data_IF_667582252158
#
_entry.id   IF_667582252158
#
_cell.length_a   1.000
_cell.length_b   1.000
_cell.length_c   1.000
_cell.angle_alpha   90.00
_cell.angle_beta   90.00
_cell.angle_gamma   90.00
#
_symmetry.space_group_name_H-M   'P 1'
#
loop_
_entity.id
_entity.type
_entity.pdbx_description
1 polymer ?
#
# COMPACT_ATOMS: atom_id res chain seq x y z
N UNK A 1 -25.51 17.27 -56.05
CA UNK A 1 -24.90 16.46 -56.83
C UNK A 1 -23.46 15.82 -56.42
N UNK A 2 -23.42 14.28 -56.46
CA UNK A 2 -22.78 13.16 -56.96
C UNK A 2 -23.40 12.23 -55.78
N UNK A 3 -24.12 11.08 -56.83
CA UNK A 3 -24.38 10.47 -56.13
C UNK A 3 -23.37 9.12 -56.91
N UNK A 4 -23.33 7.87 -55.61
CA UNK A 4 -22.65 6.80 -56.12
C UNK A 4 -22.95 5.58 -55.11
N UNK A 5 -23.85 4.40 -55.18
CA UNK A 5 -23.82 3.52 -55.91
C UNK A 5 -23.21 2.96 -54.87
N UNK A 6 -24.74 1.92 -54.05
CA UNK A 6 -24.29 0.27 -53.39
C UNK A 6 -24.19 -0.71 -54.36
N UNK A 7 -23.29 -1.60 -53.95
CA UNK A 7 -22.68 -2.69 -55.04
C UNK A 7 -23.07 -3.52 -53.91
N UNK A 8 -24.47 -4.49 -54.28
CA UNK A 8 -24.35 -6.09 -53.59
C UNK A 8 -23.93 -6.64 -54.38
N UNK A 9 -22.95 -7.94 -53.97
CA UNK A 9 -22.75 -8.70 -54.45
C UNK A 9 -23.07 -10.04 -53.76
N UNK A 10 -23.06 -11.46 -54.59
CA UNK A 10 -24.73 -12.17 -54.37
C UNK A 10 -23.87 -13.66 -53.45
N UNK A 11 -25.13 -14.24 -52.88
CA UNK A 11 -25.27 -15.29 -52.10
C UNK A 11 -24.39 -16.36 -52.82
N UNK A 12 -23.98 -17.25 -52.38
CA UNK A 12 -23.79 -18.83 -53.31
C UNK A 12 -24.46 -19.96 -51.86
N UNK A 13 -25.48 -20.48 -52.24
CA UNK A 13 -25.74 -21.81 -51.85
C UNK A 13 -25.19 -23.08 -51.65
N UNK A 14 -24.46 -23.63 -50.94
CA UNK A 14 -24.62 -25.21 -50.93
C UNK A 14 -23.89 -25.44 -49.81
N UNK A 15 -24.24 -26.78 -49.13
CA UNK A 15 -24.85 -28.08 -49.26
C UNK A 15 -24.88 -28.42 -47.64
N UNK A 16 -25.77 -29.40 -47.75
CA UNK A 16 -25.99 -30.12 -46.65
C UNK A 16 -25.33 -31.36 -46.82
N UNK A 17 -24.74 -31.67 -45.21
CA UNK A 17 -23.83 -32.95 -45.29
C UNK A 17 -24.49 -32.99 -43.64
N UNK A 18 -25.40 -34.27 -43.55
CA UNK A 18 -25.81 -34.74 -42.59
C UNK A 18 -24.69 -36.06 -41.94
N UNK A 19 -24.23 -35.61 -40.88
CA UNK A 19 -23.41 -36.86 -40.02
C UNK A 19 -24.02 -37.21 -39.12
N UNK A 20 -24.10 -38.41 -38.43
CA UNK A 20 -25.00 -38.62 -37.68
C UNK A 20 -24.36 -38.37 -35.89
N UNK A 21 -25.14 -38.46 -34.98
CA UNK A 21 -25.01 -38.60 -33.42
C UNK A 21 -24.34 -39.37 -33.03
N UNK A 22 -23.25 -39.33 -32.17
CA UNK A 22 -23.02 -40.11 -30.79
C UNK A 22 -23.49 -39.25 -29.46
N UNK A 23 -24.41 -39.38 -28.94
CA UNK A 23 -24.78 -38.66 -27.56
C UNK A 23 -23.40 -39.64 -26.82
N UNK A 24 -22.30 -39.02 -26.57
CA UNK A 24 -21.81 -38.75 -25.17
C UNK A 24 -22.34 -38.01 -23.87
N UNK A 25 -23.10 -38.75 -23.50
CA UNK A 25 -23.29 -38.28 -21.71
C UNK A 25 -21.98 -37.81 -20.93
N UNK A 26 -21.64 -37.11 -21.24
CA UNK A 26 -20.50 -36.10 -20.55
C UNK A 26 -21.26 -35.85 -19.17
N UNK A 27 -21.01 -36.78 -18.03
CA UNK A 27 -21.14 -35.93 -16.59
C UNK A 27 -20.81 -34.53 -16.33
N UNK A 28 -21.76 -33.73 -16.48
CA UNK A 28 -20.97 -32.50 -15.65
C UNK A 28 -21.40 -32.16 -14.48
N UNK A 29 -19.86 -32.71 -14.08
CA UNK A 29 -19.33 -32.35 -12.69
C UNK A 29 -19.83 -31.04 -12.20
N UNK A 30 -20.53 -30.42 -11.55
CA UNK A 30 -20.51 -29.58 -10.96
C UNK A 30 -18.71 -29.04 -10.39
N UNK A 31 -18.35 -27.98 -11.09
CA UNK A 31 -16.68 -27.34 -10.66
C UNK A 31 -17.59 -26.73 -8.94
N UNK A 32 -17.36 -27.25 -8.15
CA UNK A 32 -17.66 -27.14 -6.77
C UNK A 32 -16.37 -25.49 -6.99
N UNK A 33 -16.88 -24.18 -7.08
CA UNK A 33 -15.51 -23.67 -6.64
C UNK A 33 -15.47 -23.31 -5.92
N UNK A 34 -13.97 -23.73 -5.49
CA UNK A 34 -13.12 -23.31 -4.60
C UNK A 34 -13.54 -22.14 -4.46
N UNK A 35 -14.09 -21.37 -3.21
CA UNK A 35 -13.52 -20.45 -2.61
C UNK A 35 -12.12 -20.47 -1.94
N UNK A 36 -11.64 -19.54 -2.73
CA UNK A 36 -9.87 -19.71 -2.22
C UNK A 36 -10.44 -18.39 -1.61
N UNK A 37 -10.70 -18.78 -0.16
CA UNK A 37 -9.64 -18.28 1.03
C UNK A 37 -8.50 -17.72 0.66
N UNK A 38 -8.47 -16.63 0.77
CA UNK A 38 -7.09 -15.68 0.62
C UNK A 38 -6.21 -16.74 1.82
N UNK A 39 -5.68 -17.26 1.36
CA UNK A 39 -4.95 -18.33 2.52
C UNK A 39 -3.42 -17.58 2.96
N UNK A 40 -3.76 -17.17 3.91
CA UNK A 40 -2.62 -16.41 4.84
C UNK A 40 -1.33 -17.16 4.58
N UNK A 41 -0.38 -17.17 4.10
CA UNK A 41 0.63 -17.99 3.75
C UNK A 41 1.13 -16.89 5.19
N UNK A 42 1.78 -17.80 5.66
CA UNK A 42 2.07 -17.16 7.22
C UNK A 42 1.30 -17.18 8.51
N UNK A 43 -0.19 -17.87 8.98
CA UNK A 43 -0.67 -17.76 9.47
C UNK A 43 0.07 -17.93 11.00
N UNK A 44 1.46 -18.51 10.56
CA UNK A 44 2.31 -19.71 11.96
C UNK A 44 3.50 -18.03 12.80
N UNK A 45 3.63 -17.32 11.79
CA UNK A 45 4.13 -16.18 12.31
C UNK A 45 3.10 -15.03 12.73
N UNK A 46 2.15 -15.02 12.15
CA UNK A 46 0.98 -13.80 13.14
C UNK A 46 0.98 -14.41 14.25
N UNK A 47 0.40 -15.76 14.33
CA UNK A 47 -0.38 -16.68 15.53
C UNK A 47 1.06 -16.01 16.80
N UNK A 48 2.14 -15.95 16.44
CA UNK A 48 3.16 -15.28 17.47
C UNK A 48 2.90 -14.40 18.12
N UNK A 49 2.48 -13.13 17.62
CA UNK A 49 2.25 -11.94 18.01
C UNK A 49 1.23 -11.95 18.95
N UNK A 50 -0.04 -12.87 18.49
CA UNK A 50 -1.47 -12.46 19.44
C UNK A 50 -1.95 -13.70 19.69
N UNK A 51 -1.29 -14.87 20.40
CA UNK A 51 -1.54 -16.39 20.62
C UNK A 51 -2.38 -16.04 22.02
N UNK A 52 -2.34 -15.05 23.27
CA UNK A 52 -2.84 -15.07 24.86
C UNK A 52 -4.16 -14.00 24.86
N UNK A 53 -4.35 -13.23 24.00
CA UNK A 53 -5.71 -12.74 24.24
C UNK A 53 -7.18 -12.95 24.05
N UNK A 54 -7.18 -14.04 23.42
CA UNK A 54 -8.23 -14.78 23.09
C UNK A 54 -9.33 -14.69 24.07
N UNK A 55 -9.23 -14.49 25.71
CA UNK A 55 -9.95 -14.03 26.76
C UNK A 55 -10.35 -12.77 27.20
N UNK A 56 -9.86 -12.06 27.20
CA UNK A 56 -9.69 -10.62 27.07
C UNK A 56 -10.89 -9.44 26.67
N UNK A 57 -10.71 -9.75 25.29
CA UNK A 57 -11.85 -8.84 24.38
C UNK A 57 -12.76 -10.06 23.88
N UNK A 58 -13.37 -10.85 24.49
CA UNK A 58 -14.42 -11.48 23.56
C UNK A 58 -16.07 -11.14 23.98
N UNK A 59 -15.74 -9.48 24.10
CA UNK A 59 -17.45 -8.48 24.07
C UNK A 59 -17.05 -7.59 23.27
N UNK A 60 -16.21 -6.99 22.91
CA UNK A 60 -16.21 -5.88 21.58
C UNK A 60 -16.30 -6.11 20.05
N UNK A 61 -15.79 -7.44 20.24
CA UNK A 61 -15.72 -7.66 18.55
C UNK A 61 -16.43 -8.55 17.65
N UNK A 62 -17.78 -9.03 18.16
CA UNK A 62 -18.89 -9.86 17.97
C UNK A 62 -19.11 -9.76 16.57
N UNK A 63 -18.57 -8.74 15.82
CA UNK A 63 -18.78 -8.40 14.16
C UNK A 63 -17.28 -8.29 13.26
N UNK A 64 -16.43 -8.32 14.14
CA UNK A 64 -15.29 -8.35 13.19
C UNK A 64 -14.71 -10.14 12.62
N UNK A 65 -14.00 -9.62 11.56
CA UNK A 65 -13.48 -10.75 11.19
C UNK A 65 -12.77 -11.89 11.86
N UNK A 66 -12.08 -12.91 12.08
CA UNK A 66 -10.69 -13.44 12.53
C UNK A 66 -9.49 -12.76 12.29
N UNK A 67 -9.40 -12.37 11.11
CA UNK A 67 -8.12 -11.41 10.20
C UNK A 67 -8.25 -10.45 10.90
N UNK A 68 -9.52 -9.18 11.08
CA UNK A 68 -9.66 -7.89 11.33
C UNK A 68 -8.81 -7.98 13.37
N UNK A 69 -9.31 -9.14 14.26
CA UNK A 69 -9.31 -9.35 15.69
C UNK A 69 -7.26 -9.62 15.18
N UNK A 70 -7.14 -10.48 14.68
CA UNK A 70 -5.31 -10.35 14.98
C UNK A 70 -4.59 -9.27 14.16
N UNK A 71 -5.41 -8.63 13.22
CA UNK A 71 -4.48 -7.14 12.76
C UNK A 71 -4.61 -6.06 13.76
N UNK A 72 -5.60 -5.77 14.56
CA UNK A 72 -6.42 -5.25 15.54
C UNK A 72 -5.07 -5.54 16.87
N UNK A 73 -4.93 -6.91 17.23
CA UNK A 73 -4.14 -7.08 18.48
C UNK A 73 -2.11 -6.65 17.91
N UNK A 74 -1.99 -6.49 16.53
CA UNK A 74 -0.91 -6.18 15.95
C UNK A 74 -0.69 -4.62 16.15
N UNK A 75 -1.58 -3.83 15.67
CA UNK A 75 -1.66 -2.59 16.38
C UNK A 75 -1.66 -2.51 17.66
N UNK A 76 -2.35 -2.98 18.43
CA UNK A 76 -1.91 -2.79 19.78
C UNK A 76 -0.81 -3.00 20.40
N UNK A 77 0.22 -4.07 19.93
CA UNK A 77 1.16 -3.94 20.36
C UNK A 77 2.38 -2.62 19.47
N UNK A 78 2.12 -2.41 19.19
CA UNK A 78 2.92 -1.30 18.46
C UNK A 78 3.03 -0.23 20.01
N UNK A 79 2.12 -0.42 20.49
CA UNK A 79 1.94 1.34 21.45
C UNK A 79 2.71 1.58 22.26
N UNK A 80 3.94 0.05 22.75
CA UNK A 80 4.60 0.59 23.45
C UNK A 80 5.47 1.01 23.15
N UNK A 81 6.47 1.07 21.53
CA UNK A 81 7.30 1.37 20.63
C UNK A 81 6.59 2.88 20.88
N UNK A 82 5.34 3.62 20.38
CA UNK A 82 5.14 5.04 19.90
C UNK A 82 5.23 5.83 21.48
N UNK A 83 5.62 5.42 22.23
CA UNK A 83 6.17 6.22 23.34
C UNK A 83 7.17 7.37 23.10
N UNK A 84 6.98 8.35 24.13
CA UNK A 84 7.92 9.44 23.86
C UNK A 84 9.18 9.06 24.62
N UNK A 85 9.53 7.90 25.55
CA UNK A 85 10.52 7.49 25.82
C UNK A 85 11.52 6.95 24.50
N UNK A 86 10.57 6.48 23.98
CA UNK A 86 11.34 5.46 22.56
C UNK A 86 12.11 6.25 21.94
N UNK A 87 13.18 5.50 20.79
CA UNK A 87 14.45 6.68 19.85
C UNK A 87 13.16 7.01 18.91
N UNK A 88 13.64 7.90 17.84
CA UNK A 88 12.84 8.50 16.97
C UNK A 88 12.35 7.37 15.55
N UNK A 89 13.40 6.35 15.79
CA UNK A 89 13.16 5.25 14.79
C UNK A 89 12.43 4.22 15.34
N UNK A 90 12.47 3.68 16.59
CA UNK A 90 11.49 3.02 16.79
C UNK A 90 10.11 3.58 16.89
N UNK A 91 9.88 4.64 17.36
CA UNK A 91 8.49 5.41 17.33
C UNK A 91 8.20 5.41 15.79
N UNK A 92 9.03 5.68 14.98
CA UNK A 92 8.93 6.08 13.30
C UNK A 92 8.39 4.83 12.51
N UNK A 93 8.99 3.74 12.98
CA UNK A 93 8.58 2.38 12.45
C UNK A 93 7.57 1.63 13.00
N UNK A 94 7.28 2.19 14.15
CA UNK A 94 6.07 1.52 14.51
C UNK A 94 4.75 2.02 14.24
N UNK A 95 4.79 3.45 13.81
CA UNK A 95 3.62 4.10 13.36
C UNK A 95 3.63 3.87 12.01
N UNK A 96 4.65 3.54 11.30
CA UNK A 96 5.13 2.91 10.08
C UNK A 96 3.81 1.62 9.73
N UNK A 97 4.47 0.92 10.86
CA UNK A 97 3.94 -0.51 10.60
C UNK A 97 2.31 -0.15 10.80
N UNK A 98 1.89 0.62 11.54
CA UNK A 98 0.58 0.62 12.37
C UNK A 98 -0.01 0.76 10.74
N UNK A 99 0.64 2.13 10.60
CA UNK A 99 -0.15 2.69 9.10
C UNK A 99 -0.22 1.41 8.11
N UNK A 100 0.76 0.77 7.90
CA UNK A 100 0.56 -0.44 7.23
C UNK A 100 -0.84 -1.37 7.84
N UNK A 101 -0.54 -1.85 8.70
CA UNK A 101 -1.65 -2.76 9.48
C UNK A 101 -3.15 -1.81 9.15
N UNK A 102 -3.38 -0.71 9.48
CA UNK A 102 -5.18 0.39 8.96
C UNK A 102 -4.70 -0.36 7.69
N UNK A 103 -3.95 -0.25 6.73
CA UNK A 103 -4.28 -0.41 5.20
C UNK A 103 -5.11 -1.85 4.85
N UNK A 104 -3.74 -2.89 5.65
CA UNK A 104 -4.72 -3.92 5.55
C UNK A 104 -6.03 -4.67 6.08
N UNK A 105 -6.46 -3.90 7.07
CA UNK A 105 -7.92 -3.80 7.89
C UNK A 105 -8.59 -3.25 7.22
N UNK A 106 -8.46 -1.95 6.95
CA UNK A 106 -9.25 -1.45 5.65
C UNK A 106 -9.61 -2.44 4.43
N UNK A 107 -8.95 -2.87 3.75
CA UNK A 107 -8.91 -3.95 2.38
C UNK A 107 -9.98 -5.00 2.96
N UNK A 108 -9.62 -5.41 4.41
CA UNK A 108 -10.10 -6.36 4.56
C UNK A 108 -12.10 -6.19 5.01
N UNK A 109 -12.16 -4.89 5.51
CA UNK A 109 -13.34 -4.19 6.07
C UNK A 109 -14.03 -3.81 4.64
N UNK A 110 -13.27 -3.98 3.29
CA UNK A 110 -14.01 -3.72 2.17
C UNK A 110 -14.08 -4.96 1.42
N UNK A 111 -13.89 -6.36 1.91
CA UNK A 111 -13.80 -7.20 1.44
C UNK A 111 -12.94 -7.54 0.11
N UNK A 112 -11.86 -6.57 -0.21
CA UNK A 112 -11.17 -6.71 -1.49
C UNK A 112 -10.28 -7.97 -1.87
N UNK A 113 -10.83 -7.93 -2.98
CA UNK A 113 -9.81 -9.29 -3.35
C UNK A 113 -8.98 -8.84 -4.10
N UNK A 114 -8.45 -7.72 -3.97
CA UNK A 114 -6.82 -7.13 -4.35
C UNK A 114 -5.83 -7.87 -3.50
N UNK A 115 -4.84 -8.01 -3.93
CA UNK A 115 -3.74 -8.25 -3.11
C UNK A 115 -3.00 -7.10 -2.21
N UNK A 116 -3.75 -5.86 -2.46
CA UNK A 116 -3.10 -4.83 -1.75
C UNK A 116 -3.09 -4.94 -0.05
N UNK A 117 -4.00 -5.69 0.60
CA UNK A 117 -4.07 -6.33 2.00
C UNK A 117 -3.06 -6.72 1.91
N UNK A 118 -2.89 -7.66 1.48
CA UNK A 118 -1.51 -8.83 1.27
C UNK A 118 -0.46 -8.41 1.30
N UNK A 119 -0.35 -7.84 0.34
CA UNK A 119 1.42 -6.36 0.46
C UNK A 119 1.47 -5.36 1.65
N UNK A 120 0.59 -4.99 1.79
CA UNK A 120 0.53 -3.46 3.62
C UNK A 120 1.10 -4.74 4.27
N UNK A 121 0.45 -6.05 4.77
CA UNK A 121 0.97 -7.39 6.04
C UNK A 121 2.44 -7.56 5.34
N UNK A 122 2.49 -7.76 4.30
CA UNK A 122 4.52 -8.24 3.84
C UNK A 122 4.77 -6.91 4.36
N UNK A 123 4.29 -5.64 4.25
CA UNK A 123 5.03 -4.43 3.98
C UNK A 123 5.78 -4.07 6.20
N UNK A 124 4.11 -4.75 6.79
CA UNK A 124 4.58 -3.83 8.45
C UNK A 124 5.13 -5.84 9.04
N UNK A 125 5.32 -6.85 8.42
CA UNK A 125 6.05 -7.88 8.85
C UNK A 125 7.00 -7.63 9.42
N UNK A 126 8.14 -7.54 8.92
CA UNK A 126 9.88 -7.08 9.03
C UNK A 126 9.54 -5.83 9.86
N UNK A 127 8.98 -4.70 10.32
CA UNK A 127 9.11 -3.85 10.45
C UNK A 127 8.43 -4.27 12.28
N UNK A 128 7.52 -5.48 12.87
CA UNK A 128 7.38 -6.00 13.75
C UNK A 128 8.45 -6.75 14.35
N UNK A 129 9.21 -7.66 13.37
CA UNK A 129 10.12 -8.18 13.83
C UNK A 129 11.54 -7.27 14.27
N UNK A 130 11.57 -6.36 13.33
CA UNK A 130 12.76 -5.63 13.75
C UNK A 130 12.34 -4.94 15.32
N UNK A 131 11.43 -4.53 15.62
CA UNK A 131 10.81 -4.32 16.65
C UNK A 131 10.62 -4.97 18.34
N UNK A 132 10.53 -5.84 17.89
CA UNK A 132 10.48 -6.91 18.80
C UNK A 132 11.85 -7.75 19.11
N UNK A 133 12.69 -7.42 18.13
CA UNK A 133 14.24 -7.92 18.12
C UNK A 133 15.00 -6.78 18.77
N UNK A 134 14.88 -5.43 18.79
CA UNK A 134 15.78 -4.34 18.98
C UNK A 134 16.55 -3.80 17.70
N UNK A 135 16.33 -4.96 16.75
CA UNK A 135 17.02 -4.39 15.37
C UNK A 135 16.11 -3.19 14.42
N UNK A 136 15.46 -2.47 14.95
CA UNK A 136 15.15 -1.55 13.90
C UNK A 136 16.21 -0.40 13.21
N UNK A 137 17.29 -0.33 13.51
CA UNK A 137 18.47 0.27 13.16
C UNK A 137 19.15 -0.08 11.90
N UNK A 138 18.70 -1.54 11.62
CA UNK A 138 18.88 -2.15 10.19
C UNK A 138 18.02 -1.77 8.97
N UNK A 139 17.05 -1.31 9.42
CA UNK A 139 16.24 -1.29 8.51
C UNK A 139 16.44 -0.06 7.75
N UNK A 140 16.23 0.06 6.33
CA UNK A 140 16.40 1.31 5.75
C UNK A 140 15.53 2.33 5.79
N UNK A 141 15.18 3.69 6.09
CA UNK A 141 14.20 4.52 6.28
C UNK A 141 13.93 4.38 5.23
N UNK A 142 14.44 4.63 3.62
CA UNK A 142 13.97 4.64 2.41
C UNK A 142 13.29 3.13 1.88
N UNK A 143 12.11 3.19 1.71
CA UNK A 143 11.89 1.90 0.96
C UNK A 143 11.44 1.89 -0.72
N UNK A 144 11.27 0.99 -0.96
CA UNK A 144 10.94 0.89 -2.69
C UNK A 144 9.60 1.11 -2.74
N UNK A 145 8.91 1.48 -3.60
CA UNK A 145 7.51 1.42 -4.05
C UNK A 145 6.84 0.02 -4.56
N UNK A 146 5.94 -0.65 -3.95
CA UNK A 146 5.54 -1.61 -3.96
C UNK A 146 4.80 -2.34 -5.76
N UNK A 147 4.74 -2.98 -6.13
CA UNK A 147 4.78 -3.53 -7.54
C UNK A 147 3.00 -3.89 -7.89
N UNK A 148 2.26 -3.42 -6.86
CA UNK A 148 0.90 -3.28 -6.84
C UNK A 148 0.62 -0.82 -6.98
N UNK A 149 1.91 -0.68 -6.92
CA UNK A 149 1.48 0.89 -6.29
C UNK A 149 2.46 1.49 -7.82
N UNK A 150 2.26 2.90 -7.42
CA UNK A 150 3.79 3.54 -8.78
C UNK A 150 4.08 5.18 -8.03
N UNK A 151 5.27 5.53 -8.12
CA UNK A 151 5.54 7.00 -7.84
C UNK A 151 4.66 7.92 -8.85
N UNK A 152 4.14 7.96 -7.80
CA UNK A 152 3.11 9.39 -8.10
C UNK A 152 3.04 10.77 -7.10
N UNK A 153 3.05 11.77 -8.13
CA UNK A 153 3.01 13.30 -6.72
C UNK A 153 4.74 13.01 -6.54
N UNK A 154 5.27 13.48 -7.29
CA UNK A 154 6.68 13.49 -7.14
C UNK A 154 7.38 14.48 -6.18
N UNK A 155 6.20 15.77 -5.95
CA UNK A 155 7.05 16.56 -4.98
C UNK A 155 6.32 16.02 -3.56
N UNK A 156 5.45 15.47 -3.15
CA UNK A 156 5.24 15.35 -1.61
C UNK A 156 6.93 13.77 -1.66
N UNK A 157 6.82 12.93 -2.49
CA UNK A 157 8.06 11.82 -2.24
C UNK A 157 9.24 13.03 -1.91
N UNK A 158 9.51 14.01 -2.79
CA UNK A 158 10.66 14.59 -2.68
C UNK A 158 10.91 15.52 -1.35
N UNK A 159 9.71 15.84 -0.79
CA UNK A 159 9.74 16.49 0.45
C UNK A 159 9.52 15.84 1.44
N UNK A 160 9.27 14.47 1.60
CA UNK A 160 9.30 13.26 2.56
C UNK A 160 10.95 12.75 2.57
N UNK A 161 11.39 12.44 1.52
CA UNK A 161 13.15 11.85 1.12
C UNK A 161 13.97 13.31 1.77
N UNK A 162 13.30 14.21 1.41
CA UNK A 162 14.37 15.58 2.39
C UNK A 162 14.33 15.48 3.36
N UNK A 163 12.93 15.80 3.97
CA UNK A 163 12.63 15.47 5.52
C UNK A 163 13.72 13.85 6.32
N UNK A 164 13.46 13.16 5.41
CA UNK A 164 14.16 11.29 6.16
C UNK A 164 16.17 12.07 6.23
N UNK A 165 16.42 12.48 5.16
CA UNK A 165 17.73 13.12 5.36
C UNK A 165 18.06 13.33 6.16
N UNK A 166 17.19 15.18 6.43
CA UNK A 166 17.26 16.08 7.12
C UNK A 166 16.85 15.95 9.21
N UNK A 167 16.76 14.13 8.90
CA UNK A 167 16.19 13.67 10.86
C UNK A 167 15.37 14.59 10.69
N UNK A 168 13.88 14.65 9.69
CA UNK A 168 12.58 15.26 10.08
C UNK A 168 11.86 14.23 10.95
N UNK A 169 12.81 12.58 10.97
CA UNK A 169 12.20 11.90 11.28
C UNK A 169 12.09 11.96 13.29
N UNK A 170 13.11 12.59 13.85
CA UNK A 170 13.02 13.47 15.18
C UNK A 170 12.16 13.94 15.26
N UNK A 171 11.86 15.08 14.84
CA UNK A 171 11.14 15.79 14.66
C UNK A 171 9.45 15.63 15.14
N UNK A 172 9.01 14.76 13.87
CA UNK A 172 7.85 14.68 13.58
C UNK A 172 7.55 12.59 13.15
N UNK A 173 7.90 11.52 13.74
CA UNK A 173 7.88 10.50 13.74
C UNK A 173 6.82 9.89 13.35
N UNK A 174 5.70 10.06 13.99
CA UNK A 174 3.98 9.61 13.31
C UNK A 174 4.00 9.90 11.81
N UNK A 175 3.80 11.97 11.75
CA UNK A 175 3.18 12.43 10.09
C UNK A 175 4.41 11.91 9.34
N UNK A 176 5.62 11.65 9.62
CA UNK A 176 6.35 11.14 8.75
C UNK A 176 6.11 9.79 7.67
N UNK A 177 5.72 8.63 8.63
CA UNK A 177 5.37 7.10 8.53
C UNK A 177 4.00 7.44 8.08
N UNK A 178 2.87 8.13 8.74
CA UNK A 178 1.63 8.20 7.88
C UNK A 178 1.88 8.60 6.75
N UNK A 179 2.95 9.96 6.35
CA UNK A 179 2.32 10.47 4.83
C UNK A 179 2.83 9.53 4.03
N UNK A 180 4.13 8.54 4.30
CA UNK A 180 4.48 7.91 3.61
C UNK A 180 3.65 6.79 2.71
N UNK A 181 3.35 5.84 3.79
CA UNK A 181 2.30 4.93 3.49
C UNK A 181 0.82 5.16 2.46
N UNK A 182 0.55 6.83 3.06
CA UNK A 182 -0.38 7.50 2.28
C UNK A 182 -0.16 7.45 0.95
N UNK A 183 0.75 7.96 0.76
CA UNK A 183 1.04 8.29 -0.53
C UNK A 183 1.22 7.10 -1.70
N UNK A 184 1.79 5.49 -1.03
CA UNK A 184 1.65 4.47 -1.68
C UNK A 184 0.47 3.84 -1.95
N UNK A 185 -0.78 3.86 -0.68
CA UNK A 185 -1.80 3.30 -0.49
C UNK A 185 -2.53 4.59 -1.77
N UNK A 186 -2.38 5.85 -1.80
CA UNK A 186 -3.09 6.35 -2.54
C UNK A 186 -2.60 6.01 -3.92
N UNK A 187 -1.40 5.77 -4.36
CA UNK A 187 -1.18 5.12 -5.85
C UNK A 187 -2.31 3.75 -6.22
N UNK A 188 -1.49 3.28 -5.38
CA UNK A 188 -2.58 1.91 -5.26
C UNK A 188 -3.53 1.33 -5.51
N UNK A 189 -4.80 2.41 -4.79
CA UNK A 189 -6.03 2.93 -5.37
C UNK A 189 -6.26 3.62 -6.67
N UNK A 190 -5.10 4.39 -7.47
CA UNK A 190 -4.97 4.94 -8.42
C UNK A 190 -5.16 4.12 -9.51
N UNK A 191 -3.86 2.88 -9.25
CA UNK A 191 -3.50 2.09 -10.17
C UNK A 191 -5.00 0.66 -10.15
N UNK A 192 -5.31 0.98 -9.26
CA UNK A 192 -6.86 -0.23 -9.11
C UNK A 192 -7.98 1.03 -9.80
N UNK A 193 -7.94 2.20 -10.34
CA UNK A 193 -8.80 3.04 -10.99
C UNK A 193 -9.57 3.62 -9.19
N UNK A 194 -9.73 3.91 -8.64
CA UNK A 194 -10.03 4.17 -7.14
C UNK A 194 -10.08 5.16 -6.74
N UNK A 195 -9.95 6.29 -8.17
CA UNK A 195 -10.22 7.69 -8.63
C UNK A 195 -10.86 8.58 -7.54
N UNK A 196 -11.41 8.60 -6.67
CA UNK A 196 -12.00 9.33 -5.24
C UNK A 196 -11.44 8.96 -4.17
N UNK A 197 -11.12 7.44 -3.87
CA UNK A 197 -10.12 7.03 -2.56
C UNK A 197 -8.77 7.64 -2.35
N UNK A 198 -8.24 7.76 -3.72
CA UNK A 198 -6.83 8.13 -4.22
C UNK A 198 -6.68 9.36 -3.67
N UNK A 199 -7.65 10.26 -4.76
CA UNK A 199 -7.32 11.72 -3.83
C UNK A 199 -7.67 11.35 -2.62
N UNK A 200 -8.19 11.21 -1.54
CA UNK A 200 -8.38 11.57 -0.32
C UNK A 200 -7.13 11.00 0.37
N UNK A 201 -6.24 10.26 0.09
CA UNK A 201 -5.07 9.90 0.42
C UNK A 201 -3.91 10.41 -0.05
N UNK A 202 -3.99 10.77 -1.07
CA UNK A 202 -2.98 12.36 -1.46
C UNK A 202 -3.03 13.41 -0.60
N UNK A 203 -4.55 13.45 -0.24
CA UNK A 203 -4.33 14.96 0.54
C UNK A 203 -4.43 14.56 1.98
N UNK A 204 -4.64 13.55 2.43
CA UNK A 204 -4.37 13.19 3.57
C UNK A 204 -2.48 13.30 3.77
N UNK A 205 -1.87 12.20 2.67
CA UNK A 205 -0.28 12.20 2.91
C UNK A 205 0.38 14.18 2.89
N UNK A 206 -0.27 14.68 1.70
CA UNK A 206 0.07 15.92 1.94
C UNK A 206 0.03 16.79 3.04
N UNK A 207 -1.03 16.41 3.78
CA UNK A 207 -1.48 17.31 5.15
C UNK A 207 -0.28 16.96 6.29
N UNK A 208 -0.10 15.43 6.36
CA UNK A 208 0.39 14.70 7.56
C UNK A 208 2.20 15.48 7.37
N UNK A 209 2.59 16.00 5.79
CA UNK A 209 3.83 16.40 5.35
C UNK A 209 4.15 17.41 5.56
N UNK A 210 3.06 18.52 5.46
CA UNK A 210 2.96 19.87 5.85
C UNK A 210 2.99 20.01 7.63
N UNK A 211 2.73 19.13 8.24
CA UNK A 211 2.81 18.87 9.56
C UNK A 211 4.40 18.92 9.87
N UNK A 212 4.48 17.43 9.33
CA UNK A 212 6.09 17.29 9.79
C UNK A 212 7.07 18.23 9.21
N UNK A 213 6.60 18.99 8.22
CA UNK A 213 7.88 20.14 7.57
C UNK A 213 7.90 21.16 8.59
N UNK A 214 6.72 21.62 9.52
CA UNK A 214 6.15 22.57 10.28
C UNK A 214 6.60 22.13 11.42
N UNK A 215 6.49 20.81 12.07
CA UNK A 215 7.53 20.66 13.37
C UNK A 215 9.03 20.67 12.98
N UNK A 216 9.36 20.27 11.84
CA UNK A 216 10.84 20.29 11.54
C UNK A 216 11.95 21.50 11.41
N UNK A 217 10.75 22.59 10.49
CA UNK A 217 11.08 23.96 10.64
C UNK A 217 11.19 24.45 12.15
N UNK A 218 10.15 24.53 13.08
CA UNK A 218 9.97 25.02 14.42
C UNK A 218 11.42 24.31 15.40
N UNK A 219 11.57 23.11 15.09
CA UNK A 219 12.78 22.60 15.97
C UNK A 219 14.68 22.70 15.17
N UNK A 220 14.52 23.92 14.16
CA UNK A 220 15.63 24.11 13.55
C UNK A 220 15.96 25.44 12.77
N UNK A 221 16.89 25.49 12.66
CA UNK A 221 17.61 26.75 12.16
C UNK A 221 17.19 27.24 10.82
N UNK A 222 17.43 28.45 10.53
CA UNK A 222 17.06 28.89 8.88
C UNK A 222 18.33 28.70 7.98
N UNK A 223 19.64 28.14 8.34
CA UNK A 223 20.43 27.30 7.46
C UNK A 223 20.34 25.92 7.07
N UNK A 224 19.45 25.38 8.10
CA UNK A 224 18.51 24.15 8.35
C UNK A 224 17.97 24.16 7.13
N UNK A 225 17.13 25.03 7.17
CA UNK A 225 15.66 25.30 6.28
C UNK A 225 16.42 25.03 4.64
N UNK A 226 17.17 26.27 4.53
CA UNK A 226 17.51 26.64 3.32
C UNK A 226 18.39 24.98 3.11
N UNK A 227 18.66 24.04 3.95
CA UNK A 227 19.38 23.05 3.27
C UNK A 227 18.30 21.89 2.68
N UNK A 228 17.21 22.03 3.27
CA UNK A 228 15.94 21.65 3.15
C UNK A 228 15.57 21.62 1.66
N UNK A 229 15.64 22.86 2.16
CA UNK A 229 14.49 23.23 0.16
C UNK A 229 15.42 23.00 -1.02
N UNK A 230 16.89 22.94 -0.70
CA UNK A 230 18.02 22.51 -1.84
C UNK A 230 17.51 20.68 -1.73
N UNK A 231 17.26 20.53 -0.85
CA UNK A 231 17.32 18.56 -1.13
C UNK A 231 15.89 18.36 -1.82
N UNK A 232 14.92 19.10 -1.22
CA UNK A 232 13.51 19.22 -2.00
C UNK A 232 13.43 19.41 -3.31
N UNK A 233 13.94 20.65 -3.99
CA UNK A 233 14.27 20.39 -5.38
C UNK A 233 15.18 19.39 -6.19
N UNK A 234 16.61 19.23 -5.12
CA UNK A 234 17.27 18.26 -5.57
C UNK A 234 16.18 16.80 -5.85
N UNK A 235 15.38 16.01 -4.96
CA UNK A 235 14.87 14.66 -5.33
C UNK A 235 13.74 15.02 -6.05
N UNK A 236 13.27 16.54 -5.84
CA UNK A 236 12.00 16.59 -6.95
C UNK A 236 12.42 16.13 -8.67
N UNK A 237 14.10 16.80 -8.87
CA UNK A 237 14.33 16.61 -10.42
C UNK A 237 14.83 15.46 -10.71
N UNK A 238 15.11 14.35 -9.71
CA UNK A 238 15.38 12.72 -9.53
C UNK A 238 14.29 12.23 -9.88
N UNK A 239 12.81 12.67 -9.32
CA UNK A 239 11.74 11.70 -8.86
C UNK A 239 11.00 12.13 -10.03
N UNK A 240 10.42 13.49 -10.25
CA UNK A 240 9.82 13.87 -11.40
C UNK A 240 10.02 13.12 -12.77
N UNK A 241 10.86 12.78 -13.52
CA UNK A 241 11.18 11.64 -14.82
C UNK A 241 10.26 10.16 -14.37
N UNK A 242 9.99 10.09 -12.91
CA UNK A 242 9.38 8.61 -12.41
C UNK A 242 8.13 8.33 -12.25
N UNK A 243 7.57 10.21 -12.67
CA UNK A 243 5.62 10.27 -12.12
C UNK A 243 5.32 9.08 -13.48
N UNK A 244 4.33 8.41 -12.95
CA UNK A 244 3.44 7.27 -13.63
C UNK A 244 2.44 7.87 -13.68
N UNK A 245 2.63 9.04 -14.86
CA UNK A 245 1.31 9.46 -15.43
C UNK A 245 0.02 9.12 -16.29
N UNK A 246 0.84 7.88 -16.79
CA UNK A 246 0.18 7.02 -17.77
C UNK A 246 0.66 5.53 -17.31
N UNK A 247 -0.56 5.08 -16.58
CA UNK A 247 -0.96 3.45 -16.44
C UNK A 247 0.47 3.10 -15.83
N UNK A 248 1.69 3.56 -16.00
CA UNK A 248 2.59 2.48 -15.20
C UNK A 248 2.51 2.17 -13.64
N UNK A 249 1.58 1.05 -13.51
CA UNK A 249 1.35 0.40 -12.16
C UNK A 249 2.45 -0.28 -11.79
N UNK A 250 3.74 0.22 -11.58
CA UNK A 250 4.75 -1.24 -11.69
C UNK A 250 5.66 -1.20 -10.30
N UNK A 251 5.37 -0.42 -9.43
CA UNK A 251 6.62 -0.06 -8.44
C UNK A 251 7.80 0.74 -8.87
N UNK A 252 8.73 1.02 -7.84
CA UNK A 252 9.92 1.84 -8.14
C UNK A 252 10.89 1.51 -7.20
N UNK A 253 11.98 1.14 -7.58
CA UNK A 253 13.07 0.77 -7.06
C UNK A 253 13.41 2.54 -6.67
N UNK A 254 13.34 3.01 -5.26
CA UNK A 254 13.76 3.66 -4.62
C UNK A 254 15.38 3.92 -3.89
N UNK A 255 15.43 2.52 -3.93
CA UNK A 255 16.94 2.29 -3.20
C UNK A 255 18.53 1.94 -3.63
N UNK A 256 17.91 1.12 -4.79
CA UNK A 256 19.38 1.30 -5.71
C UNK A 256 19.89 2.18 -6.40
N UNK A 257 19.72 3.08 -6.50
CA UNK A 257 19.86 4.52 -7.00
C UNK A 257 20.63 5.73 -6.11
N UNK A 258 20.83 5.41 -4.70
CA UNK A 258 21.99 5.86 -3.92
C UNK A 258 22.99 5.51 -3.84
#
# INVERSE_FOLDING_TARGET
MFDSAIKAAPFKRSVYVTLSALFSLTFMQPALAKSETIQVANSTSMAKYCRDDRQSQAHSYRYQSEQQRLLNCMVTQLKPYQQKDKTAAQQYFAYKAQAWLNYAIHQDSMNSRSSAGQVALEMAEPILQALDNDTVQDLGLHQDIPSTSALMRPDLWATLSALKDGNGIASAPREMAFSEVALIWAATNQCARGWRESGMHFRMADRWLEQAREAYVNANNSQTHVALEKSIVSYHKQYSPLDASDDTCRGQDLTSNR
#
